data_IF_530868269862
#
_entry.id   IF_530868269862
#
_cell.length_a   1.000
_cell.length_b   1.000
_cell.length_c   1.000
_cell.angle_alpha   90.00
_cell.angle_beta   90.00
_cell.angle_gamma   90.00
#
_symmetry.space_group_name_H-M   'P 1'
#
loop_
_entity.id
_entity.type
_entity.pdbx_description
1 polymer ?
#
# COMPACT_ATOMS: atom_id res chain seq x y z
N UNK A 1 -2.20 -5.10 10.49
CA UNK A 1 -1.16 -3.40 9.34
C UNK A 1 -1.22 -4.10 8.17
N UNK A 2 -1.87 -3.33 7.49
CA UNK A 2 -2.49 -3.62 5.64
C UNK A 2 -1.71 -2.27 4.94
N UNK A 3 -1.16 -3.17 3.68
CA UNK A 3 -0.74 -2.36 2.71
C UNK A 3 -1.80 -2.25 1.23
N UNK A 4 -1.85 -0.43 1.15
CA UNK A 4 -2.42 -0.09 0.19
C UNK A 4 -2.02 0.15 -1.25
N UNK A 5 -1.83 -0.02 -2.49
CA UNK A 5 -1.13 0.34 -3.67
C UNK A 5 -1.99 1.60 -3.75
N UNK A 6 -1.67 3.08 -4.27
CA UNK A 6 -2.55 3.79 -4.62
C UNK A 6 -2.37 4.04 -5.96
N UNK A 7 -3.05 4.64 -6.90
CA UNK A 7 -3.32 4.80 -8.53
C UNK A 7 -4.15 6.18 -8.64
N UNK A 8 -3.90 6.81 -9.22
CA UNK A 8 -5.06 7.93 -10.41
C UNK A 8 -4.22 7.90 -11.49
N UNK A 9 -5.38 7.88 -12.44
CA UNK A 9 -5.34 8.14 -13.71
C UNK A 9 -3.99 7.22 -14.42
N UNK A 10 -4.22 5.82 -14.23
CA UNK A 10 -3.27 4.64 -14.77
C UNK A 10 -2.06 4.48 -14.17
N UNK A 11 -1.67 5.75 -12.97
CA UNK A 11 -0.29 6.24 -12.60
C UNK A 11 0.21 5.52 -11.16
N UNK A 12 0.21 4.46 -10.99
CA UNK A 12 0.81 4.20 -9.46
C UNK A 12 1.49 5.32 -8.42
N UNK A 13 1.09 5.64 -7.60
CA UNK A 13 1.41 6.38 -6.70
C UNK A 13 2.17 6.20 -5.39
N UNK A 14 2.47 4.97 -5.27
CA UNK A 14 3.09 4.12 -4.13
C UNK A 14 2.51 3.27 -3.02
N UNK A 15 3.21 2.41 -2.01
CA UNK A 15 2.41 1.61 -1.65
C UNK A 15 2.72 2.08 -0.23
N UNK A 16 1.04 2.86 0.81
CA UNK A 16 0.93 2.97 1.81
C UNK A 16 0.45 1.76 2.79
N UNK A 17 1.53 1.93 4.13
CA UNK A 17 1.20 0.76 5.34
C UNK A 17 0.10 1.35 6.08
N UNK A 18 -0.30 0.94 6.48
CA UNK A 18 -1.91 1.27 7.51
C UNK A 18 -1.82 0.45 8.40
N UNK A 19 -2.42 1.39 9.96
CA UNK A 19 -3.34 0.70 10.65
C UNK A 19 -4.51 0.35 10.63
N UNK A 20 -5.05 -1.12 10.27
CA UNK A 20 -5.84 -1.67 9.83
C UNK A 20 -6.91 -1.31 11.04
N UNK A 21 -6.45 -1.54 11.73
CA UNK A 21 -7.39 -1.55 13.87
C UNK A 21 -8.08 0.21 13.63
N UNK A 22 -7.41 0.88 12.92
CA UNK A 22 -7.85 2.50 13.00
C UNK A 22 -8.87 2.86 11.67
N UNK A 23 -9.25 1.70 10.88
CA UNK A 23 -9.91 1.78 10.04
C UNK A 23 -10.01 2.99 8.85
N UNK A 24 -8.51 3.69 8.77
CA UNK A 24 -8.41 4.66 8.30
C UNK A 24 -9.28 5.51 6.62
N UNK A 25 -9.41 6.29 6.71
CA UNK A 25 -10.19 6.56 5.20
C UNK A 25 -9.17 6.70 4.23
N UNK A 26 -9.53 5.98 3.38
CA UNK A 26 -8.59 5.86 2.04
C UNK A 26 -8.26 7.27 1.22
N UNK A 27 -9.20 8.10 0.71
CA UNK A 27 -9.65 9.16 0.26
C UNK A 27 -8.96 9.82 0.91
N UNK A 28 -8.71 10.32 1.81
CA UNK A 28 -7.91 11.09 2.69
C UNK A 28 -6.88 10.86 3.56
N UNK A 29 -6.04 9.85 3.30
CA UNK A 29 -4.41 9.68 3.94
C UNK A 29 -3.63 10.23 3.55
N UNK A 30 -2.93 11.09 4.81
CA UNK A 30 -1.76 11.39 4.83
C UNK A 30 -0.55 10.15 5.07
N UNK A 31 0.50 10.83 4.12
CA UNK A 31 1.71 9.42 4.09
C UNK A 31 2.64 10.27 4.26
N UNK A 32 3.68 9.65 5.07
CA UNK A 32 5.31 9.78 5.39
C UNK A 32 6.12 8.96 4.02
N UNK A 33 7.05 8.77 2.88
CA UNK A 33 7.62 7.92 2.74
C UNK A 33 9.28 7.58 3.12
N UNK A 34 9.51 6.45 3.01
CA UNK A 34 10.62 6.21 3.98
C UNK A 34 11.84 7.22 3.46
N UNK A 35 12.61 7.56 4.33
CA UNK A 35 13.80 8.68 4.50
C UNK A 35 13.32 9.86 4.05
N UNK A 36 11.96 10.20 3.69
CA UNK A 36 11.39 11.74 4.16
C UNK A 36 10.80 12.09 5.44
N UNK A 37 11.03 13.39 5.19
CA UNK A 37 10.54 13.88 6.63
C UNK A 37 8.55 14.66 6.78
N UNK A 38 8.98 15.32 4.93
CA UNK A 38 7.22 15.69 5.11
C UNK A 38 6.90 14.58 4.55
N UNK A 39 5.43 15.06 5.21
CA UNK A 39 3.80 14.37 4.84
C UNK A 39 3.47 14.94 3.57
N UNK A 40 2.67 13.78 2.76
CA UNK A 40 2.42 14.06 1.67
C UNK A 40 0.69 13.33 1.91
N UNK A 41 -0.23 14.51 1.01
CA UNK A 41 -1.67 14.43 0.99
C UNK A 41 -1.98 13.37 -0.53
N UNK A 42 -2.83 12.19 -0.14
CA UNK A 42 -3.37 11.79 -0.98
C UNK A 42 -3.83 12.23 -1.77
N UNK A 43 -3.91 12.50 -3.50
CA UNK A 43 -4.65 13.38 -4.33
C UNK A 43 -6.34 13.00 -4.15
N UNK A 44 -6.94 13.69 -4.50
CA UNK A 44 -8.53 13.64 -4.58
C UNK A 44 -8.62 12.47 -5.48
N UNK A 45 -9.55 11.37 -5.40
CA UNK A 45 -10.25 10.84 -6.93
C UNK A 45 -9.06 9.10 -6.60
N UNK A 46 -7.79 9.23 -6.12
CA UNK A 46 -6.87 8.47 -6.19
C UNK A 46 -7.40 7.08 -5.25
N UNK A 47 -7.39 5.79 -6.27
CA UNK A 47 -8.00 4.63 -5.64
C UNK A 47 -6.78 3.42 -4.85
N UNK A 48 -7.01 3.54 -3.76
CA UNK A 48 -6.53 2.11 -3.16
C UNK A 48 -6.43 0.63 -3.16
N UNK A 49 -5.77 0.23 -3.62
CA UNK A 49 -5.99 -1.45 -3.73
C UNK A 49 -5.13 -2.09 -2.38
N UNK A 50 -5.82 -3.09 -1.48
CA UNK A 50 -6.02 -3.42 -0.80
C UNK A 50 -4.83 -4.71 -1.18
N UNK A 51 -3.23 -4.85 -0.68
CA UNK A 51 -2.37 -5.67 -1.43
C UNK A 51 -2.27 -7.19 -0.70
N UNK A 52 -2.74 -7.17 1.21
CA UNK A 52 -2.69 -8.38 1.48
C UNK A 52 -3.82 -8.91 1.46
N UNK A 53 -4.16 -9.72 1.10
CA UNK A 53 -5.50 -10.85 1.05
C UNK A 53 -5.16 -12.14 1.86
N UNK A 54 -6.72 -12.10 2.68
CA UNK A 54 -6.36 -13.30 3.33
C UNK A 54 -6.42 -14.80 3.04
N UNK A 55 -5.27 -15.36 3.20
CA UNK A 55 -4.90 -16.84 2.51
C UNK A 55 -5.70 -18.22 3.47
N UNK A 56 -5.63 -17.50 4.45
CA UNK A 56 -6.12 -18.72 5.95
C UNK A 56 -7.06 -17.65 6.68
N UNK A 57 -8.57 -18.26 7.08
CA UNK A 57 -8.81 -17.99 7.96
C UNK A 57 -9.21 -18.68 9.09
N UNK A 58 -9.31 -18.95 10.72
CA UNK A 58 -9.18 -19.67 11.69
C UNK A 58 -8.87 -21.23 11.05
N UNK A 59 -7.54 -21.25 10.15
CA UNK A 59 -6.77 -22.55 9.77
C UNK A 59 -7.48 -23.61 8.38
N UNK A 60 -8.35 -22.48 8.33
CA UNK A 60 -8.91 -23.09 6.80
C UNK A 60 -8.82 -22.25 5.69
N UNK A 61 -8.53 -23.09 4.83
CA UNK A 61 -7.84 -21.76 3.68
C UNK A 61 -9.36 -21.28 2.71
N UNK A 62 -9.06 -19.93 2.54
CA UNK A 62 -10.42 -19.38 2.30
C UNK A 62 -9.79 -18.88 0.83
N UNK A 63 -8.89 -18.88 0.09
CA UNK A 63 -7.88 -18.39 -0.69
C UNK A 63 -8.45 -19.34 -1.95
N UNK A 64 -9.18 -18.59 -2.56
CA UNK A 64 -9.39 -19.87 -4.37
C UNK A 64 -8.03 -19.63 -4.82
N UNK A 65 -7.25 -20.94 -5.26
CA UNK A 65 -5.71 -20.59 -5.91
C UNK A 65 -6.56 -20.35 -7.36
N UNK A 66 -5.58 -19.58 -8.26
CA UNK A 66 -5.43 -19.42 -9.65
C UNK A 66 -4.49 -20.31 -10.01
N UNK A 67 -5.22 -19.96 -11.20
CA UNK A 67 -4.77 -21.01 -12.41
C UNK A 67 -2.97 -20.56 -13.06
N UNK A 68 -2.67 -21.30 -13.20
CA UNK A 68 -0.69 -20.39 -14.05
C UNK A 68 -1.44 -19.24 -15.01
N UNK A 69 -2.04 -19.70 -15.96
CA UNK A 69 -2.44 -18.80 -17.26
C UNK A 69 -3.02 -17.20 -16.30
N UNK A 70 -4.04 -17.29 -15.60
CA UNK A 70 -4.21 -16.19 -14.74
C UNK A 70 -3.27 -15.74 -13.74
N UNK A 71 -2.24 -16.43 -13.09
CA UNK A 71 -1.29 -15.76 -12.69
C UNK A 71 -0.21 -15.28 -13.33
N UNK A 72 0.02 -15.64 -14.71
CA UNK A 72 0.59 -15.16 -15.21
C UNK A 72 -0.22 -13.51 -16.55
N UNK A 73 -1.32 -14.05 -16.30
CA UNK A 73 -1.94 -12.67 -17.20
C UNK A 73 -2.01 -11.17 -15.90
N UNK A 74 -2.04 -11.61 -14.72
CA UNK A 74 -1.77 -10.84 -13.77
C UNK A 74 -0.35 -10.32 -13.78
N UNK A 75 0.35 -10.91 -13.67
CA UNK A 75 1.43 -10.88 -13.69
C UNK A 75 2.12 -9.84 -14.83
N UNK A 76 2.00 -10.07 -16.18
CA UNK A 76 1.97 -9.53 -17.11
C UNK A 76 1.09 -8.09 -17.43
N UNK A 77 -0.09 -7.88 -16.61
CA UNK A 77 -0.65 -6.73 -16.90
C UNK A 77 0.16 -5.69 -15.65
N UNK A 78 0.38 -6.40 -14.41
CA UNK A 78 1.16 -5.45 -13.53
C UNK A 78 2.11 -5.03 -13.93
N UNK A 79 2.84 -5.30 -14.66
CA UNK A 79 4.21 -5.30 -15.10
C UNK A 79 4.11 -4.37 -16.13
N UNK A 80 3.20 -4.28 -17.25
CA UNK A 80 2.76 -3.55 -18.16
C UNK A 80 2.42 -1.96 -17.21
N UNK A 81 1.36 -2.03 -16.14
CA UNK A 81 1.87 -0.33 -15.72
C UNK A 81 2.57 0.31 -15.09
N UNK A 82 3.79 -0.61 -14.71
CA UNK A 82 4.87 0.04 -14.00
C UNK A 82 5.93 0.37 -14.91
N UNK A 83 5.91 -0.32 -16.11
CA UNK A 83 6.56 -0.05 -17.55
C UNK A 83 6.16 1.28 -17.70
N UNK A 84 4.82 1.71 -17.98
CA UNK A 84 4.58 2.82 -18.21
C UNK A 84 4.92 4.28 -17.36
N UNK A 85 5.17 4.03 -16.56
CA UNK A 85 5.83 4.72 -15.30
C UNK A 85 7.65 4.83 -14.75
N UNK A 86 8.45 4.63 -16.02
CA UNK A 86 9.38 4.63 -15.99
C UNK A 86 10.19 5.92 -14.96
N UNK A 87 10.02 6.34 -14.10
CA UNK A 87 10.52 7.42 -13.40
C UNK A 87 12.14 7.07 -12.84
N UNK A 88 12.89 7.97 -13.03
CA UNK A 88 14.69 8.04 -12.31
C UNK A 88 14.22 7.92 -10.48
N UNK A 89 13.18 8.09 -10.14
CA UNK A 89 12.78 8.19 -8.34
C UNK A 89 12.48 6.36 -8.12
N UNK A 90 13.13 6.21 -6.77
CA UNK A 90 12.50 5.14 -6.34
C UNK A 90 11.17 5.42 -6.29
N UNK A 91 10.75 3.92 -5.85
CA UNK A 91 9.18 3.72 -5.88
C UNK A 91 8.68 4.28 -4.25
N UNK A 92 7.49 4.97 -4.63
CA UNK A 92 6.84 5.56 -3.21
C UNK A 92 6.38 4.36 -2.25
N UNK A 93 6.80 4.44 -1.09
CA UNK A 93 6.89 3.35 -0.20
C UNK A 93 6.49 3.93 1.62
N UNK A 94 5.29 3.80 2.03
CA UNK A 94 5.40 4.77 3.41
C UNK A 94 4.39 4.71 4.34
N UNK A 95 4.50 5.36 5.36
CA UNK A 95 3.88 4.98 6.83
C UNK A 95 2.54 5.79 6.69
N UNK A 96 1.15 5.85 6.46
CA UNK A 96 0.04 6.76 6.48
C UNK A 96 0.57 7.88 8.35
N UNK A 97 -0.12 8.63 8.87
CA UNK A 97 0.24 9.22 9.70
C UNK A 97 -0.11 8.91 11.06
N UNK A 98 -1.15 8.14 11.35
CA UNK A 98 -0.97 7.56 12.68
C UNK A 98 -0.24 5.97 12.90
N UNK A 99 -0.11 5.24 12.04
CA UNK A 99 1.44 4.13 12.24
C UNK A 99 2.14 4.92 12.50
N UNK A 100 3.16 5.69 12.06
CA UNK A 100 3.93 6.81 11.67
C UNK A 100 4.04 7.25 13.52
N UNK A 101 3.10 7.93 14.05
CA UNK A 101 3.01 8.81 15.35
C UNK A 101 3.23 7.42 15.67
N UNK A 102 2.36 6.40 15.88
CA UNK A 102 2.27 4.94 16.82
C UNK A 102 3.75 4.01 16.99
N UNK A 103 4.30 4.59 15.85
CA UNK A 103 6.19 4.01 15.16
C UNK A 103 6.97 4.69 16.77
N UNK A 104 6.83 6.21 16.88
CA UNK A 104 7.57 7.47 17.08
C UNK A 104 7.37 7.06 18.52
N UNK A 105 6.14 7.11 18.78
CA UNK A 105 5.57 6.51 20.20
C UNK A 105 6.52 5.25 20.94
N UNK A 106 6.66 4.40 20.38
CA UNK A 106 6.74 2.34 20.99
C UNK A 106 8.18 3.36 21.09
N UNK A 107 8.72 3.89 19.98
CA UNK A 107 11.00 3.93 19.57
C UNK A 107 11.34 4.95 21.32
N UNK A 108 9.98 5.96 21.76
CA UNK A 108 10.90 6.45 22.50
C UNK A 108 10.32 6.02 24.17
N UNK A 109 9.42 4.74 23.86
CA UNK A 109 9.14 4.51 25.04
C UNK A 109 9.97 3.06 25.44
N UNK A 110 10.55 2.86 24.60
CA UNK A 110 11.44 1.43 24.68
C UNK A 110 13.29 2.02 24.99
N UNK A 111 13.40 3.81 25.52
CA UNK A 111 14.51 4.61 25.87
C UNK A 111 14.38 4.82 27.51
#
# INVERSE_FOLDING_TARGET
MQVYRFQQDNIWLGDVLVNELDKPQLSHIQWQNFGEQNLQTMPVGAQGQALLQPVMHTGKIVYQKPTLPEIQAYAKQQRLAFQQQQTKKPYPVGLETNLLKLKQKLMQTNN
#
